data_IF_282863221657
#
_entry.id   IF_282863221657
#
_cell.length_a   1.000
_cell.length_b   1.000
_cell.length_c   1.000
_cell.angle_alpha   90.00
_cell.angle_beta   90.00
_cell.angle_gamma   90.00
#
_symmetry.space_group_name_H-M   'P 1'
#
loop_
_entity.id
_entity.type
_entity.pdbx_description
1 polymer ?
#
# COMPACT_ATOMS: atom_id res chain seq x y z
N UNK A 1 -33.53 -13.23 -45.57
CA UNK A 1 -33.03 -13.55 -44.68
C UNK A 1 -32.41 -13.17 -43.69
N UNK A 2 -32.58 -12.39 -42.25
CA UNK A 2 -31.42 -11.62 -41.53
C UNK A 2 -31.01 -12.72 -41.15
N UNK A 3 -29.89 -12.70 -40.95
CA UNK A 3 -29.09 -13.90 -40.35
C UNK A 3 -29.21 -12.81 -39.17
N UNK A 4 -29.10 -14.21 -37.88
CA UNK A 4 -29.35 -13.45 -36.09
C UNK A 4 -27.80 -13.42 -35.88
N UNK A 5 -27.57 -11.71 -36.02
CA UNK A 5 -26.19 -11.95 -35.18
C UNK A 5 -26.27 -12.31 -34.12
N UNK A 6 -25.57 -13.07 -33.96
CA UNK A 6 -24.80 -13.69 -32.08
C UNK A 6 -24.76 -12.85 -31.32
N UNK A 7 -25.67 -12.56 -30.63
CA UNK A 7 -25.96 -11.25 -29.20
C UNK A 7 -23.97 -11.12 -28.55
N UNK A 8 -23.68 -10.19 -28.41
CA UNK A 8 -22.47 -9.37 -28.07
C UNK A 8 -22.82 -10.33 -26.57
N UNK A 9 -21.29 -11.11 -26.34
CA UNK A 9 -20.76 -11.82 -25.09
C UNK A 9 -21.09 -11.22 -23.97
N UNK A 10 -21.65 -11.55 -22.80
CA UNK A 10 -22.10 -10.57 -21.87
C UNK A 10 -21.05 -10.56 -21.02
N UNK A 11 -19.94 -9.67 -20.91
CA UNK A 11 -18.76 -9.76 -20.08
C UNK A 11 -19.27 -8.87 -19.04
N UNK A 12 -18.84 -8.64 -17.69
CA UNK A 12 -18.84 -8.06 -16.59
C UNK A 12 -17.44 -7.82 -16.53
N UNK A 13 -17.23 -6.14 -16.15
CA UNK A 13 -16.18 -5.30 -16.30
C UNK A 13 -15.39 -5.97 -14.65
N UNK A 14 -13.99 -5.74 -14.69
CA UNK A 14 -13.43 -6.56 -13.69
C UNK A 14 -12.57 -5.06 -13.45
N UNK A 15 -12.51 -4.49 -12.15
CA UNK A 15 -11.84 -3.36 -11.68
C UNK A 15 -10.80 -4.30 -10.29
N UNK A 16 -9.57 -3.71 -10.69
CA UNK A 16 -8.44 -3.78 -9.46
C UNK A 16 -8.72 -2.51 -8.80
N UNK A 17 -8.99 -3.04 -6.99
CA UNK A 17 -8.96 -2.05 -6.43
C UNK A 17 -7.56 -0.64 -6.38
N UNK A 18 -6.46 -1.26 -6.74
CA UNK A 18 -5.30 -0.59 -6.53
C UNK A 18 -5.14 -0.19 -8.16
N UNK A 19 -4.99 -0.58 -9.00
CA UNK A 19 -4.66 -0.77 -10.78
C UNK A 19 -5.87 0.08 -11.14
N UNK A 20 -7.00 0.16 -10.52
CA UNK A 20 -8.12 0.71 -10.90
C UNK A 20 -8.60 1.84 -10.59
N UNK A 21 -9.68 1.32 -9.14
CA UNK A 21 -10.10 2.56 -8.70
C UNK A 21 -9.27 3.37 -7.26
N UNK A 22 -8.09 2.97 -7.03
CA UNK A 22 -7.39 4.17 -6.44
C UNK A 22 -6.12 5.13 -7.52
N UNK A 23 -5.95 4.49 -8.93
CA UNK A 23 -5.51 5.05 -9.95
C UNK A 23 -6.28 5.86 -10.54
N UNK A 24 -7.65 5.44 -10.77
CA UNK A 24 -8.65 6.46 -11.10
C UNK A 24 -8.80 7.82 -10.15
N UNK A 25 -8.84 7.88 -8.69
CA UNK A 25 -8.67 8.76 -8.22
C UNK A 25 -7.66 9.70 -7.69
N UNK A 26 -6.55 8.82 -8.15
CA UNK A 26 -5.04 9.63 -8.40
C UNK A 26 -5.29 10.74 -9.60
N UNK A 27 -5.73 10.09 -10.98
CA UNK A 27 -5.72 11.08 -11.96
C UNK A 27 -6.70 10.60 -12.60
N UNK A 28 -7.96 10.88 -13.08
CA UNK A 28 -8.34 10.05 -14.39
C UNK A 28 -8.33 10.13 -15.79
N UNK A 29 -7.59 11.08 -16.22
CA UNK A 29 -6.65 10.99 -17.25
C UNK A 29 -5.26 10.23 -17.19
N UNK A 30 -4.54 9.82 -16.06
CA UNK A 30 -3.54 9.15 -16.14
C UNK A 30 -4.06 8.01 -15.91
N UNK A 31 -4.92 7.57 -15.70
CA UNK A 31 -5.60 6.31 -15.14
C UNK A 31 -5.93 5.70 -16.63
N UNK A 32 -6.65 6.67 -17.34
CA UNK A 32 -7.26 6.07 -19.12
C UNK A 32 -6.15 6.25 -19.60
N UNK A 33 -5.08 6.52 -19.66
CA UNK A 33 -3.72 6.36 -20.45
C UNK A 33 -2.76 5.12 -19.82
N UNK A 34 -2.77 4.74 -18.82
CA UNK A 34 -1.63 3.89 -18.12
C UNK A 34 -2.44 2.29 -18.07
N UNK A 35 -3.16 2.73 -17.62
CA UNK A 35 -3.90 1.42 -16.89
C UNK A 35 -5.20 0.63 -17.90
N UNK A 36 -6.17 1.42 -18.38
CA UNK A 36 -6.74 0.63 -19.75
C UNK A 36 -6.13 1.29 -20.79
N UNK A 37 -5.10 1.97 -21.23
CA UNK A 37 -4.05 1.85 -22.51
C UNK A 37 -3.02 1.50 -22.31
N UNK A 38 -2.70 1.09 -21.30
CA UNK A 38 -1.80 -0.08 -21.64
C UNK A 38 -0.22 0.57 -21.45
N UNK A 39 -0.34 2.20 -21.47
CA UNK A 39 1.12 2.94 -21.24
C UNK A 39 1.81 2.50 -19.83
N UNK A 40 3.34 2.13 -20.35
CA UNK A 40 4.14 2.57 -19.32
C UNK A 40 4.22 3.44 -18.73
N UNK A 41 4.39 3.78 -17.60
CA UNK A 41 4.87 5.25 -17.08
C UNK A 41 6.85 5.32 -17.35
N UNK A 42 7.20 6.81 -18.29
CA UNK A 42 8.37 7.15 -17.95
C UNK A 42 8.81 6.96 -17.09
N UNK A 43 8.77 7.38 -15.91
CA UNK A 43 9.62 7.66 -14.75
C UNK A 43 8.92 6.94 -13.79
N UNK A 44 8.92 5.98 -13.79
CA UNK A 44 7.77 4.68 -12.55
C UNK A 44 8.96 5.04 -11.44
N UNK A 45 9.62 6.34 -10.54
CA UNK A 45 10.41 5.43 -9.20
C UNK A 45 9.15 5.17 -8.02
N UNK A 46 8.40 5.66 -7.77
CA UNK A 46 7.26 5.10 -7.07
C UNK A 46 6.57 3.96 -7.08
N UNK A 47 6.28 3.70 -8.37
CA UNK A 47 5.92 2.32 -8.31
C UNK A 47 6.98 1.18 -8.43
N UNK A 48 8.21 1.33 -9.12
CA UNK A 48 9.38 0.91 -8.99
C UNK A 48 9.82 0.27 -7.26
N UNK A 49 9.72 1.46 -6.37
CA UNK A 49 10.09 1.32 -5.50
C UNK A 49 9.09 0.53 -4.69
N UNK A 50 8.00 0.55 -4.65
CA UNK A 50 6.81 0.22 -4.02
C UNK A 50 6.43 -1.36 -4.71
N UNK A 51 6.66 -2.01 -6.25
CA UNK A 51 6.59 -3.18 -6.27
C UNK A 51 7.85 -4.14 -6.03
N UNK A 52 8.99 -3.64 -5.89
CA UNK A 52 10.59 -3.54 -5.54
C UNK A 52 10.73 -4.03 -3.69
N UNK A 53 9.70 -2.93 -3.26
CA UNK A 53 9.96 -3.56 -1.67
C UNK A 53 8.78 -4.35 -1.11
N UNK A 54 7.71 -4.62 -2.11
CA UNK A 54 6.80 -5.86 -1.56
C UNK A 54 7.33 -6.92 -2.24
N UNK A 55 7.82 -7.28 -3.29
CA UNK A 55 8.95 -8.34 -3.94
C UNK A 55 9.91 -8.93 -2.52
N UNK A 56 10.93 -8.01 -2.28
CA UNK A 56 11.59 -8.01 -1.38
C UNK A 56 11.43 -9.00 0.22
N UNK A 57 10.28 -7.76 0.45
CA UNK A 57 9.05 -8.15 1.74
C UNK A 57 8.98 -9.61 1.45
N UNK A 58 8.17 -10.22 0.19
CA UNK A 58 7.73 -11.20 0.22
C UNK A 58 8.60 -12.79 0.03
N UNK A 59 9.77 -12.40 -0.99
CA UNK A 59 11.06 -13.36 -1.22
C UNK A 59 11.86 -13.70 0.53
N UNK A 60 12.23 -12.46 1.58
CA UNK A 60 12.34 -12.43 2.40
C UNK A 60 11.56 -13.19 3.52
N UNK A 61 10.56 -12.94 3.53
CA UNK A 61 9.72 -14.04 4.38
C UNK A 61 9.66 -15.54 3.96
N UNK A 62 9.94 -15.64 2.36
CA UNK A 62 10.12 -16.63 2.39
C UNK A 62 11.29 -17.83 2.39
N UNK A 63 12.54 -16.91 2.21
CA UNK A 63 13.41 -17.13 3.05
C UNK A 63 13.64 -17.68 4.71
N UNK A 64 13.11 -16.68 5.15
CA UNK A 64 13.06 -17.27 6.53
C UNK A 64 11.86 -18.02 6.99
N UNK A 65 11.02 -18.17 6.37
CA UNK A 65 10.32 -19.53 6.53
C UNK A 65 11.30 -20.84 6.29
N UNK A 66 11.87 -20.90 5.32
CA UNK A 66 12.59 -22.25 5.26
C UNK A 66 14.03 -22.10 6.01
N UNK A 67 14.50 -20.66 6.40
CA UNK A 67 16.05 -21.12 7.27
C UNK A 67 15.87 -20.64 8.77
N UNK A 68 14.19 -20.12 9.08
CA UNK A 68 14.29 -19.21 10.39
C UNK A 68 15.27 -18.66 11.13
N UNK A 69 15.98 -18.17 9.83
CA UNK A 69 17.56 -17.31 10.58
C UNK A 69 17.06 -16.24 11.09
N UNK A 70 17.59 -16.04 12.48
CA UNK A 70 17.67 -15.12 13.29
C UNK A 70 17.68 -13.61 12.85
N UNK A 71 17.12 -12.77 13.41
CA UNK A 71 17.14 -11.19 13.18
C UNK A 71 18.29 -11.00 13.80
N UNK A 72 19.58 -9.52 13.38
CA UNK A 72 19.19 -8.99 12.40
C UNK A 72 19.85 -9.67 11.14
N UNK A 73 19.58 -9.08 10.16
CA UNK A 73 19.46 -10.00 8.69
C UNK A 73 21.00 -9.09 8.25
N UNK A 74 21.82 -9.44 7.97
CA UNK A 74 23.22 -8.50 7.39
C UNK A 74 22.59 -8.26 5.55
N UNK A 75 23.25 -6.43 5.85
CA UNK A 75 22.96 -6.33 4.05
C UNK A 75 23.15 -6.81 2.84
N UNK A 76 24.45 -6.86 2.99
CA UNK A 76 25.26 -7.18 2.44
C UNK A 76 25.32 -9.00 1.89
N UNK A 77 25.34 -9.62 3.01
CA UNK A 77 25.05 -10.91 2.80
C UNK A 77 23.80 -12.00 2.88
N UNK A 78 23.01 -10.87 3.13
CA UNK A 78 21.36 -11.69 3.48
C UNK A 78 20.60 -11.02 2.58
N UNK A 79 20.49 -9.76 2.39
CA UNK A 79 19.50 -9.11 1.57
C UNK A 79 19.55 -8.78 0.54
N UNK A 80 21.30 -8.30 -0.01
CA UNK A 80 21.13 -7.85 -1.32
C UNK A 80 20.99 -8.96 -2.13
N UNK A 81 21.20 -10.39 -2.02
CA UNK A 81 21.02 -11.37 -3.09
C UNK A 81 19.31 -11.27 -3.53
N UNK A 82 18.83 -11.21 -2.41
CA UNK A 82 17.05 -10.80 -2.33
C UNK A 82 16.93 -9.72 -3.51
N UNK A 83 17.59 -8.74 -3.15
CA UNK A 83 17.26 -7.42 -4.06
C UNK A 83 17.75 -7.65 -5.48
N UNK A 84 18.61 -8.42 -5.50
CA UNK A 84 18.98 -9.01 -6.84
C UNK A 84 18.08 -9.44 -7.40
N UNK A 85 17.53 -10.29 -7.28
CA UNK A 85 16.57 -11.25 -7.62
C UNK A 85 15.24 -10.90 -7.87
N UNK A 86 14.64 -9.92 -6.94
CA UNK A 86 13.77 -9.04 -7.34
C UNK A 86 13.81 -7.93 -8.41
N UNK A 87 15.38 -6.99 -8.32
CA UNK A 87 15.46 -6.24 -9.57
C UNK A 87 15.48 -6.89 -11.07
N UNK A 88 16.23 -8.27 -11.17
CA UNK A 88 15.86 -9.30 -12.15
C UNK A 88 14.55 -9.44 -12.76
N UNK A 89 13.50 -10.00 -11.71
CA UNK A 89 12.32 -10.19 -11.91
C UNK A 89 11.39 -9.05 -12.24
N UNK A 90 12.37 -7.80 -12.19
CA UNK A 90 11.51 -6.33 -12.55
C UNK A 90 12.02 -6.02 -13.60
N UNK A 91 13.31 -5.82 -14.02
CA UNK A 91 14.00 -5.54 -15.46
C UNK A 91 13.31 -6.65 -16.41
N UNK A 92 13.02 -8.16 -15.93
CA UNK A 92 12.48 -8.73 -17.36
C UNK A 92 11.10 -8.35 -17.40
N UNK A 93 10.37 -7.43 -16.91
CA UNK A 93 9.19 -6.94 -16.84
C UNK A 93 8.98 -5.21 -17.44
N UNK A 94 9.98 -5.12 -18.09
CA UNK A 94 10.65 -3.77 -18.38
C UNK A 94 10.80 -2.56 -17.08
N UNK A 95 10.79 -2.92 -16.34
CA UNK A 95 9.98 -2.06 -15.18
C UNK A 95 11.77 -1.79 -14.23
N UNK A 96 12.70 -0.76 -15.02
CA UNK A 96 14.08 -0.19 -14.85
C UNK A 96 13.98 -0.04 -13.15
N UNK A 97 15.61 -0.06 -12.54
CA UNK A 97 15.76 0.75 -11.35
C UNK A 97 16.08 2.88 -11.08
N UNK A 98 15.65 3.02 -10.54
CA UNK A 98 15.94 4.30 -10.81
C UNK A 98 17.21 4.62 -10.66
N UNK A 99 17.84 5.92 -11.04
CA UNK A 99 19.15 6.18 -10.96
C UNK A 99 19.79 5.57 -9.78
N UNK A 100 21.15 5.45 -10.50
CA UNK A 100 22.40 5.04 -9.10
C UNK A 100 22.54 5.38 -7.85
N UNK A 101 21.82 6.59 -8.12
CA UNK A 101 21.99 7.18 -6.44
C UNK A 101 21.24 6.86 -5.49
N UNK A 102 19.93 5.90 -6.04
CA UNK A 102 18.53 5.52 -5.19
C UNK A 102 18.92 4.07 -5.23
N UNK A 103 19.53 3.42 -5.95
CA UNK A 103 19.26 1.77 -5.99
C UNK A 103 20.81 1.16 -7.07
N UNK A 104 21.55 0.51 -6.35
CA UNK A 104 22.51 -0.23 -7.74
C UNK A 104 22.14 -1.33 -7.81
N UNK A 105 21.44 -1.89 -8.95
CA UNK A 105 21.74 -2.95 -9.78
C UNK A 105 22.77 -3.66 -9.18
N UNK A 106 22.34 -5.41 -9.83
CA UNK A 106 23.11 -6.34 -9.93
C UNK A 106 24.38 -6.45 -10.56
N UNK A 107 23.35 -6.07 -12.11
CA UNK A 107 24.55 -5.76 -13.65
C UNK A 107 24.83 -4.61 -13.24
N UNK A 108 25.97 -4.10 -13.17
CA UNK A 108 26.25 -2.44 -13.31
C UNK A 108 26.08 -2.12 -14.95
N UNK A 109 25.93 -1.00 -15.45
CA UNK A 109 26.04 -1.50 -16.80
C UNK A 109 27.10 -0.77 -17.76
N UNK A 110 27.81 -0.45 -16.66
CA UNK A 110 29.31 0.60 -17.14
C UNK A 110 30.17 0.21 -16.32
N UNK A 111 31.48 -0.35 -17.19
CA UNK A 111 32.62 -0.78 -16.43
C UNK A 111 33.41 0.92 -16.29
N UNK A 112 32.48 2.26 -16.82
CA UNK A 112 33.63 3.46 -16.22
C UNK A 112 33.27 3.66 -14.62
N UNK A 113 31.89 3.01 -13.97
CA UNK A 113 31.55 3.40 -12.53
C UNK A 113 32.73 2.91 -11.63
N UNK A 114 33.39 3.33 -10.75
CA UNK A 114 34.19 3.20 -10.11
C UNK A 114 33.50 2.58 -8.42
N UNK A 115 32.78 1.53 -9.07
CA UNK A 115 31.64 0.75 -8.43
C UNK A 115 32.31 -1.02 -7.60
N UNK A 116 32.64 -1.33 -6.79
CA UNK A 116 33.25 -2.81 -6.94
C UNK A 116 31.99 -3.60 -6.40
N UNK A 117 32.21 -4.17 -7.70
CA UNK A 117 31.13 -5.23 -7.85
C UNK A 117 30.33 -6.19 -6.24
N UNK A 118 31.67 -6.58 -5.71
CA UNK A 118 31.84 -7.15 -4.36
C UNK A 118 31.15 -6.26 -3.32
N UNK A 119 31.66 -5.28 -3.52
CA UNK A 119 31.43 -4.33 -1.74
C UNK A 119 30.69 -2.56 -2.46
N UNK A 120 29.32 -3.23 -3.53
CA UNK A 120 28.59 -1.83 -3.57
C UNK A 120 28.35 -1.01 -2.36
N UNK A 121 28.10 0.59 -2.87
CA UNK A 121 27.64 1.42 -1.77
C UNK A 121 25.95 0.76 -1.19
N UNK A 122 25.83 0.98 -0.23
CA UNK A 122 24.39 0.69 0.24
C UNK A 122 23.56 1.91 0.08
N UNK A 123 22.73 2.19 -0.83
CA UNK A 123 21.84 3.05 -1.34
C UNK A 123 20.66 3.41 -0.73
N UNK A 124 20.13 4.40 -0.57
CA UNK A 124 18.96 4.63 0.43
C UNK A 124 17.34 3.77 -0.02
N UNK A 125 17.30 2.84 -1.03
CA UNK A 125 16.20 1.73 -1.33
C UNK A 125 16.93 0.59 -0.39
N UNK A 126 18.52 0.36 -0.73
CA UNK A 126 18.59 -0.91 0.34
C UNK A 126 18.58 -0.38 2.01
N UNK A 127 19.01 0.70 2.03
CA UNK A 127 19.16 0.88 3.26
C UNK A 127 17.23 0.73 4.01
N UNK A 128 17.17 1.08 3.36
CA UNK A 128 14.97 1.20 3.64
C UNK A 128 14.65 -0.66 3.87
N UNK A 129 15.05 -1.03 2.26
CA UNK A 129 14.63 -2.58 2.53
C UNK A 129 15.12 -2.99 3.92
N UNK A 130 16.49 -2.87 4.23
CA UNK A 130 17.30 -3.46 5.48
C UNK A 130 16.99 -3.17 7.03
N UNK A 131 16.15 -1.65 6.71
CA UNK A 131 15.23 -1.75 8.43
C UNK A 131 13.87 -2.15 8.41
N UNK A 132 13.24 -2.29 7.17
CA UNK A 132 12.02 -2.71 6.63
C UNK A 132 12.13 -4.25 7.43
N UNK A 133 13.16 -4.99 6.84
CA UNK A 133 13.01 -6.34 7.35
C UNK A 133 13.67 -6.75 8.74
N UNK A 134 14.65 -5.84 9.27
CA UNK A 134 15.01 -5.87 10.60
C UNK A 134 14.14 -5.89 11.60
N UNK A 135 13.44 -4.45 11.59
CA UNK A 135 12.51 -3.80 11.93
C UNK A 135 11.09 -4.42 12.15
N UNK A 136 10.33 -4.68 10.68
CA UNK A 136 9.14 -4.97 10.77
C UNK A 136 9.24 -6.58 10.04
N UNK A 137 9.96 -6.78 9.88
CA UNK A 137 10.06 -8.64 9.30
C UNK A 137 10.56 -9.36 10.14
N UNK A 138 11.00 -8.66 11.09
CA UNK A 138 11.01 -9.65 12.84
C UNK A 138 9.78 -10.05 13.50
N UNK A 139 8.70 -8.95 13.17
CA UNK A 139 7.94 -8.96 14.11
C UNK A 139 6.62 -9.77 13.12
N UNK A 140 6.50 -9.45 11.72
CA UNK A 140 5.24 -9.63 11.01
C UNK A 140 5.84 -11.12 10.76
N UNK A 141 6.89 -11.65 10.17
CA UNK A 141 6.85 -12.70 9.74
C UNK A 141 7.10 -14.20 10.58
N UNK A 142 6.85 -14.29 11.61
CA UNK A 142 6.05 -15.50 12.55
C UNK A 142 4.65 -15.43 12.71
N UNK A 143 4.30 -14.05 12.14
CA UNK A 143 2.73 -13.97 12.43
C UNK A 143 2.30 -14.37 11.00
N UNK A 144 2.81 -14.31 9.61
CA UNK A 144 2.33 -14.32 8.49
C UNK A 144 1.57 -16.19 8.57
N UNK A 145 0.41 -16.33 7.94
CA UNK A 145 -0.42 -17.46 7.53
C UNK A 145 -0.18 -17.82 6.37
N UNK A 146 -0.63 -16.58 5.49
CA UNK A 146 -0.72 -16.70 4.06
C UNK A 146 -0.23 -15.35 3.55
N UNK A 147 0.89 -15.18 2.44
CA UNK A 147 0.86 -14.08 1.29
C UNK A 147 0.40 -13.95 0.43
N UNK A 148 0.11 -12.89 -0.21
CA UNK A 148 -0.33 -12.27 -2.02
C UNK A 148 -1.74 -13.20 -1.81
N UNK A 149 -2.48 -12.90 -1.12
CA UNK A 149 -4.10 -13.83 -1.10
C UNK A 149 -4.87 -13.09 -2.02
N UNK A 150 -4.74 -13.53 -3.24
CA UNK A 150 -5.68 -12.87 -4.46
C UNK A 150 -6.95 -13.16 -3.71
N UNK A 151 -8.29 -11.85 -4.16
CA UNK A 151 -9.34 -11.82 -3.49
C UNK A 151 -10.18 -11.42 -4.32
N UNK A 152 -11.30 -11.90 -4.65
CA UNK A 152 -12.47 -11.50 -5.39
C UNK A 152 -13.54 -11.56 -5.53
N UNK A 153 -14.60 -10.47 -5.50
CA UNK A 153 -16.20 -10.32 -5.53
C UNK A 153 -16.96 -9.79 -6.19
N UNK A 154 -18.43 -10.08 -6.49
CA UNK A 154 -19.15 -9.13 -7.63
C UNK A 154 -20.06 -8.27 -6.74
N UNK A 155 -20.66 -7.31 -7.38
CA UNK A 155 -21.18 -5.85 -6.73
C UNK A 155 -22.62 -5.34 -8.06
N UNK A 156 -23.63 -5.27 -7.96
CA UNK A 156 -24.38 -4.59 -8.52
C UNK A 156 -23.62 -3.24 -9.35
N UNK A 157 -24.22 -2.80 -10.59
CA UNK A 157 -23.45 -1.97 -10.96
C UNK A 157 -24.11 -0.23 -10.63
N UNK A 158 -23.36 0.35 -10.30
CA UNK A 158 -24.23 1.86 -9.73
C UNK A 158 -24.90 2.06 -11.20
N UNK A 159 -25.98 2.72 -10.74
CA UNK A 159 -27.09 3.27 -11.61
C UNK A 159 -26.48 4.85 -12.64
N UNK A 160 -26.03 4.48 -13.27
CA UNK A 160 -25.68 6.28 -14.27
C UNK A 160 -27.22 6.74 -14.33
N UNK A 161 -26.89 8.35 -14.68
CA UNK A 161 -28.05 9.19 -14.97
C UNK A 161 -28.87 8.41 -16.23
N UNK A 162 -28.35 8.21 -17.28
CA UNK A 162 -28.77 7.99 -18.68
C UNK A 162 -29.13 6.27 -18.11
N UNK A 163 -28.90 5.93 -17.61
CA UNK A 163 -29.12 4.13 -17.65
C UNK A 163 -28.23 3.34 -18.44
N UNK A 164 -27.51 3.80 -18.98
CA UNK A 164 -26.93 3.30 -20.22
C UNK A 164 -25.50 2.06 -19.40
N UNK A 165 -25.84 1.22 -18.85
CA UNK A 165 -24.98 0.79 -18.18
C UNK A 165 -24.60 -0.37 -19.23
N UNK A 166 -23.32 -0.92 -19.34
CA UNK A 166 -22.67 -1.75 -19.88
C UNK A 166 -23.07 -3.45 -19.36
N UNK A 167 -22.98 -3.68 -18.12
CA UNK A 167 -23.51 -4.54 -17.38
C UNK A 167 -24.17 -4.55 -16.33
N UNK A 168 -25.58 -5.46 -15.29
CA UNK A 168 -26.09 -5.25 -14.34
C UNK A 168 -24.67 -5.45 -12.99
N UNK A 169 -23.69 -6.45 -13.67
CA UNK A 169 -22.48 -6.23 -12.15
C UNK A 169 -21.07 -5.64 -12.67
N UNK A 170 -20.27 -5.79 -11.55
CA UNK A 170 -18.71 -5.40 -12.27
C UNK A 170 -18.10 -6.60 -10.48
N UNK A 171 -17.07 -6.80 -11.49
CA UNK A 171 -15.87 -7.20 -10.50
C UNK A 171 -15.30 -6.72 -9.52
N UNK A 172 -14.88 -6.41 -8.45
CA UNK A 172 -13.89 -5.99 -7.88
C UNK A 172 -12.66 -7.21 -7.47
N UNK A 173 -11.65 -6.59 -7.34
CA UNK A 173 -10.41 -7.79 -7.33
C UNK A 173 -9.64 -7.08 -6.71
N UNK A 174 -8.52 -8.06 -5.95
CA UNK A 174 -7.71 -7.43 -4.40
C UNK A 174 -6.18 -8.44 -4.47
N UNK A 175 -5.54 -7.57 -3.96
CA UNK A 175 -4.30 -8.65 -3.33
C UNK A 175 -3.91 -8.33 -2.19
N UNK A 176 -4.34 -8.91 -0.93
CA UNK A 176 -3.64 -8.74 0.07
C UNK A 176 -2.12 -9.46 0.08
N UNK A 177 -1.41 -7.97 0.59
CA UNK A 177 -0.36 -8.43 0.80
C UNK A 177 0.54 -9.47 2.03
N UNK A 178 -0.38 -9.18 3.39
CA UNK A 178 -0.01 -10.90 4.09
C UNK A 178 -1.73 -10.12 4.96
N UNK A 179 -1.83 -12.03 4.98
CA UNK A 179 -2.62 -12.22 6.20
C UNK A 179 -2.39 -12.98 7.41
N UNK A 180 -2.64 -12.53 8.46
CA UNK A 180 -2.20 -13.37 9.42
C UNK A 180 -3.41 -14.00 10.62
N UNK A 181 -3.09 -15.10 10.42
CA UNK A 181 -4.20 -15.92 11.36
C UNK A 181 -3.56 -16.34 12.73
N UNK A 182 -4.24 -16.11 13.66
CA UNK A 182 -4.01 -15.66 15.53
C UNK A 182 -4.89 -16.68 16.13
N UNK A 183 -4.40 -16.92 17.21
CA UNK A 183 -5.49 -17.63 18.59
C UNK A 183 -5.49 -16.12 19.39
N UNK A 184 -6.27 -16.11 20.15
CA UNK A 184 -6.90 -15.13 21.64
C UNK A 184 -5.30 -15.94 22.69
N UNK A 185 -5.02 -17.03 22.41
CA UNK A 185 -4.55 -17.76 23.83
C UNK A 185 -2.81 -18.01 23.39
N UNK A 186 -2.18 -16.92 22.19
CA UNK A 186 -0.67 -17.52 21.47
C UNK A 186 0.12 -16.54 22.04
N UNK A 187 1.10 -17.25 22.77
CA UNK A 187 2.07 -16.79 24.09
C UNK A 187 3.62 -15.68 22.98
N UNK A 188 2.69 -15.79 21.71
CA UNK A 188 3.88 -14.80 20.53
C UNK A 188 3.06 -13.30 21.31
N UNK A 189 2.10 -13.50 21.62
CA UNK A 189 1.44 -11.86 22.00
C UNK A 189 1.99 -11.22 22.98
N UNK A 190 3.03 -11.99 23.78
CA UNK A 190 3.36 -11.72 25.08
C UNK A 190 4.59 -10.18 23.95
N UNK A 191 5.26 -10.19 23.96
CA UNK A 191 6.71 -9.61 23.74
C UNK A 191 6.77 -9.16 22.51
N UNK A 192 5.55 -9.33 20.89
CA UNK A 192 5.90 -8.60 19.53
C UNK A 192 5.18 -7.54 19.61
N UNK A 193 6.12 -6.29 18.73
CA UNK A 193 6.05 -5.26 18.95
C UNK A 193 4.13 -4.73 18.65
N UNK A 194 4.15 -5.50 17.26
CA UNK A 194 2.70 -5.47 16.70
C UNK A 194 1.58 -5.08 17.51
N UNK A 195 1.62 -6.39 18.69
CA UNK A 195 0.42 -6.43 19.72
C UNK A 195 0.98 -5.36 20.59
N UNK A 196 2.05 -4.74 20.60
CA UNK A 196 1.87 -3.82 21.77
C UNK A 196 0.77 -2.29 21.34
N UNK A 197 1.01 -2.57 19.83
CA UNK A 197 -0.01 -1.37 19.49
C UNK A 197 -1.19 -1.66 19.31
N UNK A 198 -1.65 -2.81 19.19
CA UNK A 198 -2.99 -3.56 19.28
C UNK A 198 -3.82 -2.93 20.47
N UNK A 199 -2.52 -3.48 20.91
CA UNK A 199 -3.23 -3.48 22.73
C UNK A 199 -3.43 -2.10 23.24
N UNK A 200 -2.86 -0.98 22.55
CA UNK A 200 -2.94 0.51 22.88
C UNK A 200 -4.52 0.66 22.12
N UNK A 201 -4.80 -0.04 21.23
CA UNK A 201 -6.46 0.15 20.57
C UNK A 201 -7.56 -0.07 21.06
N UNK A 202 -8.04 1.04 21.04
CA UNK A 202 -9.23 0.84 22.48
C UNK A 202 -10.49 -0.28 21.14
N UNK A 203 -10.55 -0.55 19.86
CA UNK A 203 -11.72 -1.20 19.11
C UNK A 203 -10.79 -2.68 19.54
N UNK A 204 -9.83 -2.59 19.30
CA UNK A 204 -9.10 -3.60 19.48
C UNK A 204 -9.43 -4.52 20.96
N UNK A 205 -8.66 -3.88 21.42
CA UNK A 205 -9.23 -3.98 23.09
C UNK A 205 -10.98 -4.43 23.47
N UNK A 206 -11.73 -4.09 22.88
CA UNK A 206 -13.24 -4.12 23.04
C UNK A 206 -13.73 -5.70 22.51
N UNK A 207 -12.89 -5.80 21.32
CA UNK A 207 -13.35 -6.95 20.44
C UNK A 207 -12.50 -8.05 21.42
N UNK A 208 -11.76 -8.13 21.98
CA UNK A 208 -10.51 -9.52 22.71
C UNK A 208 -11.31 -9.46 23.79
N UNK A 209 -12.13 -8.36 24.85
CA UNK A 209 -12.82 -8.67 25.80
C UNK A 209 -14.44 -9.13 25.52
N UNK A 210 -14.83 -9.18 24.27
CA UNK A 210 -15.96 -9.72 24.00
C UNK A 210 -15.68 -11.30 23.43
N UNK A 211 -14.83 -11.85 23.16
CA UNK A 211 -14.50 -13.00 22.61
C UNK A 211 -14.19 -13.59 24.18
N UNK A 212 -13.50 -12.85 24.88
CA UNK A 212 -13.45 -13.78 26.76
C UNK A 212 -14.69 -13.96 27.39
N UNK A 213 -15.80 -12.82 27.32
CA UNK A 213 -17.11 -13.11 27.56
C UNK A 213 -17.60 -13.94 27.07
N UNK A 214 -17.69 -14.47 25.67
CA UNK A 214 -18.19 -15.09 25.21
C UNK A 214 -17.67 -16.90 25.40
N UNK A 215 -16.57 -16.86 25.77
CA UNK A 215 -16.06 -17.88 26.30
C UNK A 215 -16.60 -18.12 27.56
N UNK A 216 -16.54 -17.76 28.13
CA UNK A 216 -16.94 -17.48 29.80
C UNK A 216 -17.94 -17.72 30.09
N UNK A 217 -19.39 -17.13 29.02
CA UNK A 217 -20.21 -18.02 28.92
C UNK A 217 -21.08 -19.12 28.57
N UNK A 218 -20.21 -19.81 27.53
CA UNK A 218 -20.21 -21.42 27.20
C UNK A 218 -19.52 -22.37 28.00
N UNK A 219 -18.55 -22.05 28.78
CA UNK A 219 -18.08 -23.43 29.64
C UNK A 219 -19.04 -23.94 30.70
N UNK A 220 -20.59 -23.59 30.73
CA UNK A 220 -21.15 -24.08 31.72
C UNK A 220 -21.90 -25.73 30.96
N UNK A 221 -21.50 -25.77 29.74
CA UNK A 221 -22.40 -26.95 29.13
C UNK A 221 -22.77 -28.29 28.55
N UNK A 222 -21.07 -28.02 28.48
CA UNK A 222 -20.72 -29.93 27.42
C UNK A 222 -19.22 -29.60 27.68
N UNK A 223 -18.36 -29.68 28.67
CA UNK A 223 -17.31 -30.30 29.50
C UNK A 223 -15.87 -30.27 28.11
N UNK A 224 -16.31 -29.89 26.80
CA UNK A 224 -15.03 -29.83 25.63
C UNK A 224 -14.45 -28.94 25.77
N UNK A 225 -13.10 -28.56 25.63
CA UNK A 225 -12.24 -27.97 25.55
C UNK A 225 -12.43 -27.33 23.79
N UNK A 226 -12.58 -25.75 24.25
CA UNK A 226 -13.19 -25.12 22.37
C UNK A 226 -11.98 -25.09 21.99
N UNK A 227 -12.73 -25.36 20.67
CA UNK A 227 -11.68 -24.96 19.69
C UNK A 227 -10.99 -23.65 19.52
N UNK A 228 -9.95 -22.82 19.59
CA UNK A 228 -9.24 -21.67 20.45
C UNK A 228 -10.37 -20.67 18.86
N UNK A 229 -11.00 -19.67 19.27
CA UNK A 229 -11.57 -18.86 18.38
C UNK A 229 -10.57 -18.01 17.57
N UNK A 230 -10.42 -18.02 16.28
CA UNK A 230 -9.22 -17.95 15.53
C UNK A 230 -9.61 -16.07 14.78
N UNK A 231 -8.73 -15.03 14.75
CA UNK A 231 -9.15 -14.15 14.30
C UNK A 231 -8.16 -13.74 13.10
N UNK A 232 -8.32 -13.45 11.94
CA UNK A 232 -6.93 -12.56 10.71
C UNK A 232 -7.12 -11.28 10.96
N UNK A 233 -5.65 -10.89 10.72
CA UNK A 233 -5.51 -9.51 10.46
C UNK A 233 -4.47 -9.41 8.82
N UNK A 234 -5.62 -7.92 8.55
CA UNK A 234 -5.27 -7.80 7.06
C UNK A 234 -4.01 -7.24 7.46
N UNK A 235 -2.51 -7.02 6.54
CA UNK A 235 -1.35 -6.30 6.99
C UNK A 235 -1.07 -5.65 5.37
N UNK A 236 -0.94 -4.37 4.56
CA UNK A 236 -0.66 -3.48 3.53
C UNK A 236 0.65 -3.08 4.42
N UNK A 237 1.66 -3.06 2.96
CA UNK A 237 2.94 -2.84 3.14
C UNK A 237 2.94 -1.36 2.25
N UNK A 238 3.25 -0.24 2.29
CA UNK A 238 2.99 1.30 1.25
C UNK A 238 4.80 1.75 1.69
N UNK A 239 5.23 1.58 0.50
CA UNK A 239 7.13 2.46 -0.04
C UNK A 239 6.53 3.89 0.08
N UNK A 240 5.90 4.38 0.79
CA UNK A 240 5.98 6.07 0.88
C UNK A 240 5.73 6.91 2.78
N UNK A 241 6.12 7.94 2.60
CA UNK A 241 5.76 8.26 3.82
C UNK A 241 4.04 8.14 4.02
N UNK A 242 3.61 8.16 5.68
CA UNK A 242 2.34 8.11 6.02
C UNK A 242 1.85 9.75 5.52
N UNK A 243 0.51 9.57 4.85
CA UNK A 243 0.02 10.70 4.40
C UNK A 243 -0.64 11.73 5.80
N UNK A 244 -0.78 12.91 5.57
CA UNK A 244 -1.48 13.78 6.57
C UNK A 244 -3.07 13.44 6.39
N UNK A 245 -3.28 13.10 7.84
CA UNK A 245 -4.82 12.60 7.88
C UNK A 245 -6.27 13.21 7.57
N UNK A 246 -5.69 14.54 6.50
CA UNK A 246 -6.80 15.23 6.01
C UNK A 246 -6.82 15.05 4.89
N UNK A 247 -5.76 13.99 4.35
CA UNK A 247 -6.01 14.06 2.65
C UNK A 247 -6.18 12.98 2.24
N UNK A 248 -6.63 12.63 1.00
CA UNK A 248 -7.62 11.87 0.34
C UNK A 248 -6.56 10.55 0.31
N UNK A 249 -5.40 11.22 0.42
CA UNK A 249 -4.53 9.52 0.46
C UNK A 249 -4.89 8.42 1.62
N UNK A 250 -4.78 9.32 2.75
CA UNK A 250 -5.13 8.70 4.34
C UNK A 250 -6.39 8.28 4.02
N UNK A 251 -7.87 8.64 3.25
CA UNK A 251 -8.96 8.15 3.63
C UNK A 251 -9.06 6.74 2.38
N UNK A 252 -8.46 7.11 1.23
CA UNK A 252 -8.37 5.83 0.20
C UNK A 252 -7.66 4.67 0.73
N UNK A 253 -6.39 4.55 1.50
CA UNK A 253 -5.45 3.82 2.05
C UNK A 253 -6.68 2.94 3.18
N UNK A 254 -7.12 3.75 3.64
CA UNK A 254 -8.48 3.00 5.11
C UNK A 254 -9.28 2.44 3.97
N UNK A 255 -10.07 2.76 2.96
CA UNK A 255 -10.91 2.21 2.35
C UNK A 255 -10.31 1.04 1.65
N UNK A 256 -9.20 0.61 1.59
CA UNK A 256 -8.57 -0.23 0.56
C UNK A 256 -8.24 -1.61 1.38
N UNK A 257 -8.16 -1.40 3.06
CA UNK A 257 -8.06 -2.16 3.88
C UNK A 257 -9.85 -2.75 4.14
N UNK A 258 -10.74 -1.68 4.41
CA UNK A 258 -12.19 -1.82 4.64
C UNK A 258 -12.39 -2.70 3.46
N UNK A 259 -12.22 -2.73 2.29
CA UNK A 259 -12.60 -3.13 0.71
C UNK A 259 -11.84 -4.90 0.82
N UNK A 260 -10.91 -5.27 1.35
CA UNK A 260 -10.12 -6.32 1.44
C UNK A 260 -10.96 -6.95 2.46
N UNK A 261 -10.83 -6.31 3.80
CA UNK A 261 -11.79 -6.99 4.52
C UNK A 261 -13.19 -7.72 4.12
N UNK A 262 -13.94 -7.14 3.60
CA UNK A 262 -14.99 -7.46 3.01
C UNK A 262 -15.17 -8.83 2.01
N UNK A 263 -14.31 -8.47 1.13
CA UNK A 263 -14.04 -9.33 0.35
C UNK A 263 -13.33 -10.80 0.87
N UNK A 264 -12.45 -10.64 1.75
CA UNK A 264 -12.12 -11.71 2.62
C UNK A 264 -12.92 -12.25 3.46
N UNK A 265 -14.08 -11.92 3.79
CA UNK A 265 -15.19 -12.13 4.65
C UNK A 265 -16.36 -12.72 3.54
N UNK A 266 -16.11 -13.15 2.17
CA UNK A 266 -16.99 -13.67 1.33
C UNK A 266 -16.45 -14.70 0.65
N UNK A 267 -15.06 -15.42 0.98
CA UNK A 267 -14.57 -16.55 1.42
C UNK A 267 -14.62 -17.85 1.94
N UNK A 268 -14.30 -18.94 1.52
CA UNK A 268 -15.35 -20.19 2.16
C UNK A 268 -14.75 -20.58 3.47
N UNK A 269 -13.46 -19.88 4.05
CA UNK A 269 -12.08 -20.10 5.00
C UNK A 269 -12.30 -19.00 5.55
N UNK A 270 -12.91 -17.68 5.58
CA UNK A 270 -12.65 -16.30 6.25
C UNK A 270 -13.28 -17.00 7.65
N UNK A 271 -12.43 -15.78 8.47
CA UNK A 271 -11.75 -15.87 9.58
C UNK A 271 -12.78 -14.13 10.52
N UNK A 272 -13.24 -13.77 11.52
CA UNK A 272 -13.50 -12.59 11.33
C UNK A 272 -12.35 -11.91 11.57
N UNK A 273 -12.59 -10.80 10.57
CA UNK A 273 -11.10 -9.86 10.78
C UNK A 273 -11.43 -8.79 11.81
N UNK A 274 -10.32 -8.60 12.31
CA UNK A 274 -10.66 -7.69 13.62
C UNK A 274 -9.99 -6.32 13.03
N UNK A 275 -8.67 -6.04 12.82
CA UNK A 275 -8.40 -4.98 12.16
C UNK A 275 -7.32 -5.26 11.35
N UNK A 276 -6.96 -3.88 10.81
CA UNK A 276 -5.68 -3.58 9.22
C UNK A 276 -5.15 -3.11 9.73
N UNK A 277 -3.61 -3.05 9.22
CA UNK A 277 -2.59 -2.61 10.01
C UNK A 277 -1.90 -2.17 8.02
N UNK A 278 -1.35 -1.14 8.19
CA UNK A 278 -0.62 -0.17 6.87
C UNK A 278 0.94 -0.35 7.81
N UNK A 279 1.80 -0.14 6.96
CA UNK A 279 2.98 -0.57 7.30
C UNK A 279 3.52 0.77 6.44
N UNK A 280 4.02 2.05 6.72
CA UNK A 280 4.56 2.92 5.82
C UNK A 280 6.35 3.03 5.94
N UNK A 281 6.85 2.38 5.40
CA UNK A 281 8.46 1.82 5.61
C UNK A 281 9.15 2.79 5.45
N UNK A 282 8.71 4.11 4.20
CA UNK A 282 9.92 5.20 4.57
C UNK A 282 10.02 5.98 5.34
N UNK A 283 9.17 6.24 6.72
CA UNK A 283 9.19 6.41 7.93
C UNK A 283 10.50 6.01 8.81
N UNK A 284 10.63 4.34 8.53
CA UNK A 284 11.51 3.98 9.26
C UNK A 284 13.36 4.16 9.00
N UNK A 285 12.91 5.35 7.71
CA UNK A 285 14.27 5.86 7.21
C UNK A 285 14.31 7.36 6.22
N UNK A 286 13.15 8.05 6.52
CA UNK A 286 12.96 9.58 6.00
C UNK A 286 13.71 10.12 5.53
N UNK A 287 13.49 10.23 4.06
CA UNK A 287 14.57 10.83 3.45
C UNK A 287 15.00 12.87 3.42
N UNK A 288 15.38 13.59 2.60
CA UNK A 288 15.36 15.00 3.16
C UNK A 288 13.90 15.43 2.67
N UNK A 289 13.47 15.36 1.66
CA UNK A 289 12.24 15.34 1.08
C UNK A 289 10.71 14.99 1.96
N UNK A 290 11.45 13.64 2.99
CA UNK A 290 10.54 13.33 3.54
C UNK A 290 10.33 14.02 5.21
N UNK A 291 11.85 14.64 5.71
CA UNK A 291 11.62 15.64 6.72
C UNK A 291 11.35 16.70 6.54
N UNK A 292 11.36 17.57 5.37
CA UNK A 292 10.68 18.62 4.63
C UNK A 292 9.18 18.59 5.30
N UNK A 293 8.70 17.37 4.97
CA UNK A 293 6.77 16.91 4.20
C UNK A 293 6.54 16.71 6.38
N UNK A 294 7.57 15.74 6.73
CA UNK A 294 7.23 15.69 8.61
C UNK A 294 7.03 16.78 9.08
N UNK A 295 8.26 17.59 8.87
CA UNK A 295 7.86 18.99 9.54
C UNK A 295 7.01 19.61 9.05
N UNK A 296 6.07 20.43 8.32
CA UNK A 296 5.42 20.64 7.67
C UNK A 296 3.87 20.09 8.20
N UNK A 297 3.79 18.51 8.03
CA UNK A 297 2.82 18.23 8.63
C UNK A 297 2.58 18.72 10.27
N UNK A 298 4.01 18.85 10.91
CA UNK A 298 3.57 18.96 12.20
C UNK A 298 3.57 20.50 12.50
N UNK A 299 3.96 21.39 11.46
CA UNK A 299 3.82 22.77 11.81
C UNK A 299 2.29 23.08 11.68
N UNK A 300 1.40 22.02 10.25
CA UNK A 300 -0.06 22.32 10.71
C UNK A 300 -0.67 21.67 11.42
N UNK A 301 -0.43 20.64 12.34
CA UNK A 301 -1.17 19.81 13.22
C UNK A 301 -1.89 19.23 12.31
N UNK A 302 -1.68 18.44 11.24
CA UNK A 302 -1.90 17.18 10.17
C UNK A 302 -1.07 16.16 10.16
N UNK A 303 -0.63 15.67 11.41
CA UNK A 303 0.00 13.90 11.77
C UNK A 303 -0.99 14.20 13.01
N UNK A 304 -1.26 12.40 13.02
CA UNK A 304 -1.71 11.84 14.28
C UNK A 304 -0.75 11.24 15.32
N UNK A 305 0.50 11.67 14.91
CA UNK A 305 1.59 10.76 16.15
C UNK A 305 1.77 12.26 16.45
N UNK A 306 2.35 12.14 17.64
CA UNK A 306 2.82 13.22 18.51
C UNK A 306 3.84 13.10 18.42
N UNK A 307 5.01 14.33 17.74
CA UNK A 307 6.55 14.36 18.41
C UNK A 307 6.78 14.90 19.20
N UNK A 308 7.67 14.31 20.40
CA UNK A 308 8.73 14.50 21.45
C UNK A 308 9.35 16.18 21.46
N UNK A 309 9.70 16.76 22.39
CA UNK A 309 10.50 18.20 22.49
C UNK A 309 11.98 18.11 21.50
N UNK A 310 12.48 16.71 22.09
CA UNK A 310 13.95 16.92 21.54
C UNK A 310 13.93 16.35 19.84
N UNK A 311 13.38 16.16 19.35
CA UNK A 311 12.85 15.52 17.88
C UNK A 311 12.30 16.76 17.13
N UNK A 312 11.88 17.45 18.00
CA UNK A 312 10.91 18.48 17.76
C UNK A 312 11.87 19.99 17.61
N UNK A 313 12.53 19.77 18.42
CA UNK A 313 13.94 21.21 18.06
C UNK A 313 14.44 20.81 17.18
N UNK A 314 14.99 19.78 17.33
CA UNK A 314 16.12 19.20 15.96
C UNK A 314 15.47 19.40 14.54
N UNK A 315 14.32 19.41 14.38
CA UNK A 315 13.46 19.55 13.15
C UNK A 315 13.64 20.79 13.09
N UNK A 316 13.02 21.32 14.18
CA UNK A 316 12.70 23.54 13.92
C UNK A 316 13.99 23.80 13.52
N UNK A 317 15.11 23.90 14.19
CA UNK A 317 16.01 23.98 13.96
C UNK A 317 16.96 24.45 12.78
N UNK A 318 16.22 23.19 11.90
CA UNK A 318 16.80 22.26 10.51
C UNK A 318 16.27 23.40 9.17
N UNK A 319 17.08 23.93 8.52
CA UNK A 319 16.87 24.78 7.26
C UNK A 319 16.08 23.94 5.90
N UNK A 320 16.39 22.55 5.91
CA UNK A 320 15.76 21.89 4.86
C UNK A 320 16.99 22.09 3.63
N UNK A 321 17.28 22.39 3.63
CA UNK A 321 18.70 23.26 2.79
C UNK A 321 20.08 22.35 2.68
N UNK A 322 20.05 21.58 3.61
CA UNK A 322 21.55 21.11 4.00
C UNK A 322 21.43 19.14 3.98
N UNK A 323 21.77 18.54 2.75
CA UNK A 323 21.93 17.38 2.50
C UNK A 323 22.58 16.62 3.17
N UNK A 324 23.94 17.29 3.65
CA UNK A 324 24.90 17.02 4.39
C UNK A 324 24.69 16.52 5.63
N UNK A 325 23.98 17.16 6.36
CA UNK A 325 23.35 17.52 8.40
C UNK A 325 22.08 17.64 8.02
N UNK A 326 20.99 16.41 8.59
CA UNK A 326 19.75 16.98 8.36
C UNK A 326 19.55 15.94 9.54
N UNK A 327 18.41 16.55 10.43
CA UNK A 327 18.18 15.75 11.89
C UNK A 327 18.01 14.06 11.86
N UNK A 328 18.26 13.54 13.11
CA UNK A 328 18.08 12.48 13.21
C UNK A 328 17.10 12.20 14.30
N UNK A 329 15.89 11.44 14.24
CA UNK A 329 14.66 11.53 14.55
C UNK A 329 14.88 10.08 15.49
N UNK A 330 14.33 10.25 17.13
CA UNK A 330 14.26 9.12 17.48
C UNK A 330 13.63 7.53 16.70
N UNK A 331 14.01 6.60 16.91
CA UNK A 331 13.72 5.12 16.70
C UNK A 331 12.49 4.86 16.89
N UNK A 332 11.73 5.60 18.58
CA UNK A 332 10.38 5.87 18.58
C UNK A 332 9.30 6.00 17.61
N UNK A 333 9.94 7.94 17.78
CA UNK A 333 9.03 8.39 16.85
C UNK A 333 8.25 7.73 15.05
N UNK A 334 9.89 7.42 14.56
CA UNK A 334 9.99 6.55 13.28
C UNK A 334 8.93 5.42 13.40
N UNK A 335 9.07 4.44 14.36
CA UNK A 335 8.18 3.36 14.27
C UNK A 335 6.81 3.61 14.47
N UNK A 336 6.73 4.87 15.49
CA UNK A 336 5.25 5.22 15.60
C UNK A 336 4.66 5.46 14.66
N UNK A 337 5.71 6.24 13.69
CA UNK A 337 5.05 6.92 12.42
C UNK A 337 4.60 5.57 11.12
N UNK A 338 5.47 4.44 11.10
CA UNK A 338 5.66 3.28 10.44
C UNK A 338 4.42 2.89 10.57
N UNK A 339 3.50 2.81 11.23
CA UNK A 339 2.34 1.54 11.83
C UNK A 339 1.14 2.32 12.08
N UNK A 340 0.01 2.19 10.83
CA UNK A 340 -1.68 2.67 11.15
C UNK A 340 -2.18 1.59 11.40
N UNK A 341 -3.02 1.80 12.56
CA UNK A 341 -4.45 0.86 13.16
C UNK A 341 -5.43 1.05 11.87
N UNK A 342 -6.44 0.00 10.70
CA UNK A 342 -7.36 0.13 10.45
C UNK A 342 -8.28 -0.34 11.54
N UNK A 343 -9.48 0.49 11.93
CA UNK A 343 -10.58 0.08 12.65
C UNK A 343 -11.23 -0.83 11.75
N UNK A 344 -12.06 -2.21 11.56
CA UNK A 344 -12.47 -2.76 10.86
C UNK A 344 -14.45 -2.80 11.77
N UNK A 345 -15.50 -2.43 10.90
CA UNK A 345 -16.33 -2.38 11.31
C UNK A 345 -17.38 -2.30 10.06
N UNK A 346 -18.78 -2.82 10.20
CA UNK A 346 -19.42 -2.95 9.38
C UNK A 346 -20.08 -1.42 8.46
N UNK A 347 -20.05 -0.15 9.04
CA UNK A 347 -20.70 0.70 8.60
C UNK A 347 -19.25 1.50 8.13
N UNK A 348 -18.11 1.65 8.47
CA UNK A 348 -17.01 1.71 7.62
C UNK A 348 -16.84 1.05 6.39
N UNK A 349 -16.74 -0.34 6.67
CA UNK A 349 -17.05 -1.49 5.14
C UNK A 349 -18.20 -0.34 4.50
N UNK A 350 -18.91 -0.36 4.47
CA UNK A 350 -20.24 -0.15 3.79
C UNK A 350 -19.53 1.02 3.27
N UNK A 351 -19.54 2.24 4.11
CA UNK A 351 -18.57 3.45 3.03
C UNK A 351 -17.96 3.69 2.49
N UNK A 352 -16.91 2.86 2.65
CA UNK A 352 -15.59 2.54 1.60
C UNK A 352 -16.03 1.61 0.34
N UNK A 353 -17.39 1.21 -0.10
CA UNK A 353 -18.11 0.07 -0.81
C UNK A 353 -18.58 1.13 -1.07
N UNK A 354 -19.23 2.27 -0.59
CA UNK A 354 -20.33 2.92 -1.76
C UNK A 354 -19.26 3.89 -2.33
N UNK A 355 -18.22 4.46 -1.57
CA UNK A 355 -16.93 5.29 -2.14
C UNK A 355 -16.59 4.57 -3.47
N UNK A 356 -16.37 3.68 -3.55
CA UNK A 356 -15.78 2.87 -4.55
C UNK A 356 -16.80 2.81 -5.93
N UNK A 357 -17.97 2.58 -5.77
CA UNK A 357 -19.35 2.22 -6.16
C UNK A 357 -19.03 3.87 -7.13
N UNK A 358 -19.04 4.68 -6.26
CA UNK A 358 -18.87 6.25 -6.79
C UNK A 358 -17.65 6.26 -7.98
N UNK A 359 -16.78 5.70 -7.89
CA UNK A 359 -15.58 5.73 -8.78
C UNK A 359 -16.05 5.03 -9.65
N UNK A 360 -16.17 3.77 -9.77
CA UNK A 360 -16.83 2.29 -10.82
C UNK A 360 -18.05 3.59 -11.67
N UNK A 361 -19.32 4.27 -10.97
CA UNK A 361 -19.84 5.16 -11.98
C UNK A 361 -19.58 6.15 -12.80
N UNK A 362 -18.13 6.51 -11.89
CA UNK A 362 -17.38 7.92 -12.62
C UNK A 362 -16.24 7.42 -13.59
N UNK A 363 -16.03 6.04 -13.60
CA UNK A 363 -14.96 5.35 -14.81
C UNK A 363 -16.13 4.64 -16.14
N UNK A 364 -17.31 4.37 -15.44
CA UNK A 364 -17.96 3.88 -16.47
C UNK A 364 -18.69 5.21 -17.33
N UNK A 365 -19.16 6.58 -16.65
CA UNK A 365 -19.52 7.65 -16.80
C UNK A 365 -18.23 8.51 -18.45
N UNK A 366 -17.17 8.19 -18.01
CA UNK A 366 -15.93 8.21 -18.90
C UNK A 366 -15.52 7.45 -19.78
N UNK A 367 -16.04 6.10 -19.59
CA UNK A 367 -15.95 5.12 -20.83
C UNK A 367 -16.82 5.28 -21.69
N UNK A 368 -18.52 5.60 -21.30
CA UNK A 368 -19.51 5.72 -22.51
C UNK A 368 -19.23 7.16 -22.96
N UNK A 369 -18.72 7.69 -22.46
CA UNK A 369 -18.62 9.11 -22.95
C UNK A 369 -17.48 8.64 -24.27
N UNK A 370 -16.32 8.25 -24.12
CA UNK A 370 -15.78 8.10 -25.00
C UNK A 370 -16.00 7.23 -26.25
N UNK A 371 -16.60 5.92 -25.84
CA UNK A 371 -17.26 5.49 -26.91
C UNK A 371 -18.59 6.07 -27.61
N UNK A 372 -19.44 7.10 -27.25
CA UNK A 372 -19.98 8.21 -28.16
C UNK A 372 -19.20 9.06 -28.67
N UNK A 373 -17.69 8.97 -28.70
CA UNK A 373 -16.89 10.23 -29.77
C UNK A 373 -16.16 10.71 -28.74
N UNK A 374 -16.49 11.43 -27.51
CA UNK A 374 -16.08 12.67 -26.90
C UNK A 374 -15.13 12.23 -26.73
N UNK A 375 -13.94 13.01 -27.20
CA UNK A 375 -12.16 13.12 -27.24
C UNK A 375 -11.95 12.98 -26.21
N UNK A 376 -10.37 11.81 -25.77
CA UNK A 376 -10.66 11.51 -24.51
C UNK A 376 -10.04 12.72 -23.43
N UNK A 377 -9.68 14.16 -23.27
CA UNK A 377 -9.11 14.37 -22.46
C UNK A 377 -10.38 15.51 -22.09
N UNK A 378 -11.72 15.17 -22.93
CA UNK A 378 -13.03 15.90 -21.86
C UNK A 378 -14.06 14.93 -21.52
N UNK A 379 -13.47 13.47 -21.76
CA UNK A 379 -13.79 12.45 -21.30
C UNK A 379 -13.39 11.96 -20.09
N UNK A 380 -11.96 11.60 -20.01
CA UNK A 380 -11.34 11.96 -18.70
C UNK A 380 -10.59 12.99 -18.02
N UNK A 381 -11.04 13.36 -17.00
CA UNK A 381 -11.09 15.02 -16.27
C UNK A 381 -9.24 14.36 -15.74
N UNK A 382 -8.49 15.69 -16.33
CA UNK A 382 -7.41 15.52 -15.59
C UNK A 382 -7.29 16.48 -13.87
N UNK A 383 -8.13 15.53 -12.82
CA UNK A 383 -7.99 16.19 -11.91
C UNK A 383 -7.28 15.25 -10.63
N UNK A 384 -5.79 15.77 -10.56
CA UNK A 384 -4.52 15.43 -9.88
C UNK A 384 -4.84 16.88 -8.99
N UNK A 385 -4.67 16.16 -7.27
CA UNK A 385 -4.65 16.97 -6.24
C UNK A 385 -3.22 17.59 -5.85
N UNK A 386 -2.08 16.19 -6.36
CA UNK A 386 -0.90 16.23 -6.20
C UNK A 386 0.10 17.15 -6.63
N UNK A 387 0.61 18.02 -6.58
CA UNK A 387 1.59 18.37 -7.34
C UNK A 387 2.73 17.52 -8.03
N UNK A 388 3.15 16.79 -7.18
CA UNK A 388 3.96 15.37 -7.23
C UNK A 388 4.20 14.89 -8.17
N UNK A 389 2.57 14.24 -8.39
CA UNK A 389 2.03 13.29 -9.59
C UNK A 389 1.91 13.88 -10.92
N UNK A 390 1.32 15.36 -11.01
CA UNK A 390 1.37 16.10 -11.82
C UNK A 390 2.66 16.31 -12.62
N UNK A 391 4.31 16.26 -11.37
CA UNK A 391 5.36 16.77 -11.80
C UNK A 391 5.93 15.33 -12.46
N UNK A 392 5.74 14.30 -11.78
CA UNK A 392 5.99 12.91 -12.34
C UNK A 392 5.39 12.02 -13.41
N UNK A 393 4.47 13.17 -14.22
CA UNK A 393 3.57 12.31 -14.94
C UNK A 393 4.05 12.70 -16.96
N UNK A 394 4.07 11.63 -17.55
CA UNK A 394 4.55 12.14 -18.77
C UNK A 394 3.80 12.45 -19.73
N UNK A 395 2.06 12.91 -19.11
CA UNK A 395 1.20 13.33 -20.21
C UNK A 395 1.56 15.00 -19.67
N UNK A 396 2.04 15.43 -18.74
CA UNK A 396 2.42 17.02 -18.50
C UNK A 396 2.24 17.62 -19.69
N UNK A 397 3.31 17.60 -20.81
CA UNK A 397 3.08 18.10 -21.99
C UNK A 397 1.94 18.73 -22.47
N UNK A 398 0.81 18.02 -22.53
CA UNK A 398 -0.24 17.81 -23.29
C UNK A 398 -1.69 18.28 -21.97
N UNK A 399 -1.13 18.15 -20.99
CA UNK A 399 -2.12 18.12 -19.68
C UNK A 399 -2.39 19.55 -19.50
N UNK A 400 -3.52 20.14 -20.01
CA UNK A 400 -4.32 21.31 -19.19
C UNK A 400 -4.08 22.07 -17.89
N UNK A 401 -4.14 20.92 -16.53
CA UNK A 401 -4.03 21.11 -15.50
C UNK A 401 -2.31 21.65 -14.92
N UNK A 402 -1.53 21.24 -15.97
CA UNK A 402 0.10 21.58 -15.47
C UNK A 402 0.27 22.34 -15.52
N UNK A 403 0.87 23.73 -14.68
CA UNK A 403 1.61 24.48 -14.60
C UNK A 403 2.70 24.78 -14.28
N UNK A 404 3.51 24.79 -15.74
CA UNK A 404 5.22 24.84 -15.65
C UNK A 404 5.54 25.89 -14.41
N UNK A 405 6.35 24.87 -13.18
CA UNK A 405 7.13 25.47 -12.45
C UNK A 405 8.55 24.83 -12.93
N UNK A 406 9.86 26.07 -12.48
CA UNK A 406 11.10 25.50 -13.15
C UNK A 406 11.92 24.43 -12.51
N UNK A 407 11.26 24.16 -11.21
CA UNK A 407 11.98 23.14 -10.43
C UNK A 407 10.97 21.65 -10.08
N UNK A 408 11.77 20.65 -10.73
CA UNK A 408 11.49 19.44 -10.86
C UNK A 408 11.37 18.98 -8.81
N UNK A 409 9.95 18.57 -8.50
CA UNK A 409 10.16 17.76 -6.83
C UNK A 409 10.49 16.55 -7.00
N UNK A 410 11.75 16.34 -6.94
CA UNK A 410 12.02 14.71 -6.61
C UNK A 410 11.25 14.43 -5.25
N UNK A 411 11.74 13.00 -5.44
CA UNK A 411 10.60 12.09 -4.22
C UNK A 411 11.47 11.98 -2.88
#
# INVERSE_FOLDING_TARGET
>A
MKLSSKSKEYMIPEYSLTGDLLSFLTCNLQYRYQNKGELIPSRPIQLWFGEFIHGVMEEAYTQWKLTKKPFPWDWLKDIRPIEAKIDERMQARGLYPPALKYFIPYQIPDENLNIDPKNPPKRIVSSRTENSINIWGKEIFPLIDSAEVMIKSLREMPKTEDDENRAEYYCINGIIDVLSSLNINDEIEKDNLIFKYLKKNEHFRKYLESLKEKESSKKNKNGNSFKNEEYEIIIDYKGMKRPTYKSNSWEQQAWQILTYSWLRKIQNDAKPIVVGIIFYLNELLPAVGDLIAIKKDIENNETDIEINDEDWENLEKWKGSDEEEFPQLSEQFKIDRSIRIIEINNELIDNALNQFDHVVSNIEKSTIAESKGVPIKNAWKADSDNERTCDACDFKSFCKKYKSKTDITVP
#
